data_IF_202084526910
#
_entry.id   IF_202084526910
#
_cell.length_a   1.000
_cell.length_b   1.000
_cell.length_c   1.000
_cell.angle_alpha   90.00
_cell.angle_beta   90.00
_cell.angle_gamma   90.00
#
_symmetry.space_group_name_H-M   'P 1'
#
loop_
_entity.id
_entity.type
_entity.pdbx_description
1 polymer ?
#
# COMPACT_ATOMS: atom_id res chain seq x y z
N UNK A 1 20.94 -10.44 3.71
CA UNK A 1 19.80 -9.11 4.62
C UNK A 1 19.26 -8.54 3.98
N UNK A 2 17.99 -8.16 3.04
CA UNK A 2 17.91 -7.09 2.52
C UNK A 2 16.93 -6.46 2.77
N UNK A 3 16.09 -5.02 2.43
CA UNK A 3 14.99 -4.34 2.90
C UNK A 3 14.08 -4.45 1.15
N UNK A 4 12.93 -4.89 0.83
CA UNK A 4 13.06 -4.39 -0.48
C UNK A 4 11.10 -3.93 0.29
N UNK A 5 10.87 -2.46 -0.80
CA UNK A 5 9.51 -2.03 -1.06
C UNK A 5 8.50 -3.05 -1.85
N UNK A 6 7.65 -3.38 -1.16
CA UNK A 6 6.88 -4.18 -1.73
C UNK A 6 5.55 -3.07 -2.14
N UNK A 7 5.00 -2.33 -1.83
CA UNK A 7 3.99 -1.46 -2.25
C UNK A 7 4.50 -0.26 -1.09
N UNK A 8 3.58 0.76 -1.74
CA UNK A 8 3.04 2.00 -1.31
C UNK A 8 1.69 2.33 -1.53
N UNK A 9 0.61 2.62 -0.88
CA UNK A 9 -0.55 3.07 -0.38
C UNK A 9 -0.63 4.73 0.14
N UNK A 10 -2.04 4.98 -0.56
CA UNK A 10 -2.42 6.63 -0.12
C UNK A 10 -3.24 6.15 1.11
N UNK A 11 -3.03 6.46 2.09
CA UNK A 11 -4.09 6.28 3.36
C UNK A 11 -4.72 7.73 3.25
N UNK A 12 -5.95 7.71 3.29
CA UNK A 12 -7.26 9.04 4.22
C UNK A 12 -7.63 8.84 5.53
N UNK A 13 -6.92 9.54 5.91
CA UNK A 13 -7.51 10.23 7.57
C UNK A 13 -8.79 11.45 7.42
N UNK A 14 -9.81 11.94 7.78
CA UNK A 14 -10.29 12.76 7.72
C UNK A 14 -8.93 14.16 8.11
N UNK A 15 -8.88 14.93 7.12
CA UNK A 15 -8.07 16.03 6.68
C UNK A 15 -6.90 15.91 7.03
N UNK A 16 -6.08 14.45 6.28
CA UNK A 16 -4.95 14.13 6.52
C UNK A 16 -4.60 12.89 5.51
N UNK A 17 -3.98 13.28 4.36
CA UNK A 17 -3.73 12.20 3.26
C UNK A 17 -2.00 11.92 3.25
N UNK A 18 -1.71 10.43 3.42
CA UNK A 18 -0.06 10.42 4.07
C UNK A 18 -0.20 8.82 3.48
N UNK A 19 1.55 8.88 2.41
CA UNK A 19 1.88 7.78 2.12
C UNK A 19 2.43 6.40 3.06
N UNK A 20 1.64 5.43 3.12
CA UNK A 20 1.96 4.45 4.02
C UNK A 20 2.73 3.21 2.89
N UNK A 21 4.09 3.23 3.64
CA UNK A 21 5.03 1.91 3.05
C UNK A 21 5.14 0.85 3.61
N UNK A 22 4.79 -0.65 2.52
CA UNK A 22 5.15 -1.79 3.53
C UNK A 22 6.38 -2.12 3.25
N UNK A 23 7.43 -2.51 4.12
CA UNK A 23 8.45 -2.82 3.56
C UNK A 23 8.68 -4.47 3.96
N UNK A 24 8.48 -5.35 2.98
CA UNK A 24 9.06 -6.89 4.05
C UNK A 24 11.08 -7.23 3.75
N UNK A 25 10.93 -7.78 5.31
CA UNK A 25 12.60 -7.80 5.47
C UNK A 25 12.65 -9.48 5.02
N UNK A 26 14.15 -9.85 4.38
CA UNK A 26 14.49 -10.78 3.86
C UNK A 26 15.22 -11.07 4.90
N UNK A 27 15.28 -12.52 5.55
CA UNK A 27 15.78 -12.82 6.94
C UNK A 27 15.99 -14.73 5.88
N UNK A 28 17.84 -14.93 6.15
CA UNK A 28 18.15 -16.31 6.24
C UNK A 28 17.85 -16.66 7.59
N UNK A 29 17.57 -17.86 7.74
CA UNK A 29 18.12 -18.75 8.81
C UNK A 29 18.63 -18.73 9.16
N UNK A 30 19.45 -19.51 10.37
CA UNK A 30 21.16 -19.70 10.52
C UNK A 30 21.09 -20.50 10.88
N UNK A 31 19.79 -21.94 10.71
CA UNK A 31 19.86 -23.30 11.23
C UNK A 31 20.11 -23.97 10.30
N UNK A 32 20.48 -23.80 8.92
CA UNK A 32 21.04 -24.58 8.06
C UNK A 32 22.39 -24.78 8.04
N UNK A 33 22.88 -25.93 7.30
CA UNK A 33 24.37 -26.58 7.31
C UNK A 33 24.44 -26.79 5.92
N UNK A 34 25.41 -25.67 5.50
CA UNK A 34 26.01 -25.01 4.28
C UNK A 34 26.24 -26.20 3.41
N UNK A 35 26.74 -27.68 4.22
CA UNK A 35 26.85 -28.42 3.04
C UNK A 35 25.77 -29.17 2.40
N UNK A 36 24.61 -29.18 2.40
CA UNK A 36 23.68 -29.85 2.12
C UNK A 36 22.92 -28.90 0.95
N UNK A 37 22.39 -27.95 1.63
CA UNK A 37 21.59 -27.50 0.38
C UNK A 37 21.68 -25.99 1.00
N UNK A 38 20.99 -25.14 0.14
CA UNK A 38 21.22 -23.65 -0.26
C UNK A 38 20.32 -22.92 0.99
N UNK A 39 21.20 -21.83 1.55
CA UNK A 39 20.18 -21.10 2.94
C UNK A 39 18.93 -20.67 2.55
N UNK A 40 17.96 -21.12 2.89
CA UNK A 40 16.66 -20.72 2.73
C UNK A 40 15.76 -19.38 2.86
N UNK A 41 16.44 -18.46 1.97
CA UNK A 41 15.62 -17.22 2.22
C UNK A 41 13.65 -17.02 2.18
N UNK A 42 13.58 -16.64 3.46
CA UNK A 42 12.44 -15.85 3.54
C UNK A 42 11.56 -14.68 3.55
N UNK A 43 10.44 -14.35 3.25
CA UNK A 43 10.19 -13.01 3.01
C UNK A 43 9.23 -13.15 4.37
N UNK A 44 8.83 -11.81 4.48
CA UNK A 44 7.85 -11.53 5.54
C UNK A 44 6.67 -11.11 4.60
N UNK A 45 5.32 -12.10 5.34
CA UNK A 45 4.33 -12.54 4.42
C UNK A 45 3.49 -10.79 4.78
N UNK A 46 2.90 -10.52 3.55
CA UNK A 46 2.63 -8.44 3.29
C UNK A 46 1.18 -8.73 3.03
N UNK A 47 0.03 -7.49 3.80
CA UNK A 47 -1.01 -8.12 3.51
C UNK A 47 -1.65 -7.87 1.97
N UNK A 48 -2.53 -8.43 1.28
CA UNK A 48 -2.47 -7.86 -0.10
C UNK A 48 -3.05 -6.45 0.00
N UNK A 49 -2.91 -5.38 -1.70
CA UNK A 49 -3.91 -4.46 -1.24
C UNK A 49 -5.33 -4.44 -1.86
N UNK A 50 -5.66 -3.79 -2.24
CA UNK A 50 -7.04 -3.94 -2.69
C UNK A 50 -7.34 -3.48 -3.76
N UNK A 51 -6.64 -3.02 -4.25
CA UNK A 51 -6.30 -3.11 -6.16
C UNK A 51 -4.77 -2.91 -6.16
N UNK A 52 -4.62 -4.21 -7.06
CA UNK A 52 -2.89 -4.82 -7.28
C UNK A 52 -2.64 -3.84 -8.04
N UNK A 53 -1.19 -3.47 -7.87
CA UNK A 53 0.04 -2.27 -8.44
C UNK A 53 -0.80 -0.74 -8.28
N UNK A 54 -1.25 -0.39 -7.81
CA UNK A 54 -1.96 1.11 -7.35
C UNK A 54 -1.84 1.45 -6.00
N UNK A 55 -1.89 2.69 -6.24
CA UNK A 55 -1.49 3.64 -4.85
C UNK A 55 -2.89 3.01 -3.83
N UNK A 56 -3.76 3.52 -4.48
CA UNK A 56 -5.19 3.50 -4.03
C UNK A 56 -5.36 2.57 -2.60
N UNK A 57 -4.74 2.91 -1.30
CA UNK A 57 -5.21 1.88 0.22
C UNK A 57 -6.83 2.11 0.20
N UNK A 58 -6.88 0.90 0.70
CA UNK A 58 -8.73 1.20 1.46
C UNK A 58 -9.53 1.94 1.96
N UNK A 59 -8.19 3.02 2.89
CA UNK A 59 -9.21 4.45 3.01
C UNK A 59 -9.59 5.15 2.20
N UNK A 60 -8.78 4.86 1.14
CA UNK A 60 -9.08 6.12 -0.18
C UNK A 60 -10.05 5.42 -0.60
N UNK A 61 -10.15 4.33 -1.27
CA UNK A 61 -11.41 3.68 -1.60
C UNK A 61 -12.97 3.73 -0.92
N UNK A 62 -12.40 3.72 0.20
CA UNK A 62 -13.50 4.21 1.19
C UNK A 62 -14.45 5.50 0.91
N UNK A 63 -13.32 6.33 1.13
CA UNK A 63 -13.48 8.14 0.45
C UNK A 63 -14.22 8.43 -0.52
N UNK A 64 -13.80 7.31 -1.74
CA UNK A 64 -14.02 7.83 -3.13
C UNK A 64 -15.62 7.11 -2.97
N UNK A 65 -15.99 6.18 -2.66
CA UNK A 65 -17.16 5.39 -2.45
C UNK A 65 -18.10 6.07 -1.51
N UNK A 66 -17.87 7.06 -0.17
CA UNK A 66 -18.33 7.71 0.29
C UNK A 66 -18.96 8.51 -0.36
N UNK A 67 -18.27 9.55 -0.98
CA UNK A 67 -18.28 10.76 -1.84
C UNK A 67 -19.52 10.56 -2.90
N UNK A 68 -19.21 9.47 -4.02
CA UNK A 68 -19.80 8.67 -4.90
C UNK A 68 -21.11 8.44 -4.43
N UNK A 69 -21.41 7.36 -3.21
CA UNK A 69 -22.88 7.04 -3.59
C UNK A 69 -23.68 7.55 -2.16
N UNK A 70 -22.52 8.14 -1.60
CA UNK A 70 -23.51 9.04 0.08
C UNK A 70 -23.82 10.36 -0.26
N UNK A 71 -22.29 10.91 -0.72
CA UNK A 71 -22.82 12.39 -1.04
C UNK A 71 -23.42 12.73 -2.44
N UNK A 72 -23.08 11.67 -3.45
CA UNK A 72 -23.61 12.05 -4.99
C UNK A 72 -22.68 13.25 -5.81
N UNK A 73 -21.47 13.00 -5.09
CA UNK A 73 -20.58 14.13 -5.75
C UNK A 73 -20.22 13.44 -7.31
N UNK A 74 -20.71 14.71 -8.20
CA UNK A 74 -20.60 14.41 -9.64
C UNK A 74 -18.86 13.56 -10.05
N UNK A 75 -18.45 13.39 -10.86
CA UNK A 75 -17.45 12.79 -11.84
C UNK A 75 -16.36 14.15 -11.68
N UNK A 76 -16.38 15.27 -12.26
CA UNK A 76 -15.79 16.24 -12.39
C UNK A 76 -15.58 17.30 -11.10
N UNK A 77 -16.26 16.90 -9.98
CA UNK A 77 -15.49 17.47 -8.70
C UNK A 77 -15.02 16.96 -7.74
N UNK A 78 -15.18 15.56 -8.07
CA UNK A 78 -14.25 14.43 -7.56
C UNK A 78 -13.01 14.66 -8.19
N UNK A 79 -13.00 14.36 -9.50
CA UNK A 79 -11.57 14.88 -9.98
C UNK A 79 -10.58 16.05 -9.15
N UNK A 80 -11.50 17.14 -9.68
CA UNK A 80 -11.13 18.55 -9.08
C UNK A 80 -11.07 18.28 -7.56
N UNK A 81 -11.38 17.60 -6.44
CA UNK A 81 -10.85 17.66 -5.41
C UNK A 81 -10.07 16.43 -4.92
N UNK A 82 -9.64 15.22 -6.01
CA UNK A 82 -8.62 14.73 -6.09
C UNK A 82 -7.17 15.10 -6.79
N UNK A 83 -7.91 16.21 -7.62
CA UNK A 83 -7.02 16.71 -8.65
C UNK A 83 -5.40 17.54 -7.28
N UNK A 84 -4.23 17.73 -8.10
CA UNK A 84 -3.29 18.31 -7.33
C UNK A 84 -3.46 19.85 -7.27
N UNK A 85 -3.59 19.90 -5.57
CA UNK A 85 -3.43 20.84 -5.18
C UNK A 85 -2.27 21.91 -4.78
N UNK A 86 -1.99 22.53 -5.67
CA UNK A 86 -1.13 23.64 -6.23
C UNK A 86 -1.05 24.46 -5.11
N UNK A 87 -0.37 24.55 -4.12
CA UNK A 87 -0.30 25.66 -3.05
C UNK A 87 0.55 26.38 -3.13
#
# INVERSE_FOLDING_TARGET
MGKKIIREEVCFVPARLYKKRYISYTYACDCHDESIEAKPIRCAETPKAPIQRSFAGASVLAEVFHQKYVLSIPCYRQVSEWGPHTV
#
